data_IF_703088400436
#
_entry.id   IF_703088400436
#
_cell.length_a   1.000
_cell.length_b   1.000
_cell.length_c   1.000
_cell.angle_alpha   90.00
_cell.angle_beta   90.00
_cell.angle_gamma   90.00
#
_symmetry.space_group_name_H-M   'P 1'
#
loop_
_entity.id
_entity.type
_entity.pdbx_description
1 polymer ?
#
# COMPACT_ATOMS: atom_id res chain seq x y z
N UNK A 1 -34.57 62.18 47.82
CA UNK A 1 -34.31 60.76 46.87
C UNK A 1 -32.78 60.30 46.11
N UNK A 2 -31.99 59.65 47.22
CA UNK A 2 -31.33 59.13 47.01
C UNK A 2 -30.84 58.17 45.76
N UNK A 3 -30.00 58.34 45.02
CA UNK A 3 -30.21 57.81 43.84
C UNK A 3 -29.54 56.12 44.18
N UNK A 4 -29.85 54.88 44.07
CA UNK A 4 -29.06 53.69 44.07
C UNK A 4 -28.04 53.44 43.90
N UNK A 5 -26.63 52.98 45.04
CA UNK A 5 -25.40 52.48 44.86
C UNK A 5 -24.98 51.98 43.73
N UNK A 6 -24.60 51.97 42.55
CA UNK A 6 -24.29 51.61 42.15
C UNK A 6 -23.47 50.12 42.72
N UNK A 7 -23.69 48.41 42.44
CA UNK A 7 -22.52 47.45 43.27
C UNK A 7 -21.28 48.17 42.58
N UNK A 8 -20.11 48.24 43.28
CA UNK A 8 -18.76 48.02 43.05
C UNK A 8 -18.38 47.03 42.31
N UNK A 9 -18.40 46.86 40.58
CA UNK A 9 -17.80 46.01 40.22
C UNK A 9 -15.98 45.70 40.34
N UNK A 10 -16.32 44.36 40.96
CA UNK A 10 -14.94 43.99 41.25
C UNK A 10 -13.88 43.98 40.05
N UNK A 11 -12.62 45.06 40.01
CA UNK A 11 -11.68 44.79 38.82
C UNK A 11 -10.63 43.86 39.43
N UNK A 12 -10.68 42.98 38.21
CA UNK A 12 -9.86 41.90 38.04
C UNK A 12 -8.31 42.41 38.13
N UNK A 13 -7.44 41.08 39.27
CA UNK A 13 -6.11 41.77 39.37
C UNK A 13 -5.39 41.49 38.13
N UNK A 14 -4.55 41.95 37.88
CA UNK A 14 -3.53 41.65 36.93
C UNK A 14 -2.70 40.09 37.71
N UNK A 15 -2.69 40.02 38.31
CA UNK A 15 -2.36 38.91 38.97
C UNK A 15 -3.06 37.70 38.55
N UNK A 16 -4.42 37.52 39.05
CA UNK A 16 -5.50 36.99 38.22
C UNK A 16 -5.43 36.19 37.36
N UNK A 17 -5.32 37.66 36.39
CA UNK A 17 -5.45 37.26 34.96
C UNK A 17 -4.61 36.50 34.57
N UNK A 18 -2.81 36.09 35.43
CA UNK A 18 -1.85 35.50 34.91
C UNK A 18 -2.12 34.39 35.16
N UNK A 19 -2.27 34.08 36.25
CA UNK A 19 -2.76 32.74 36.69
C UNK A 19 -3.44 31.98 36.00
N UNK A 20 -4.54 32.61 35.94
CA UNK A 20 -5.75 32.05 34.65
C UNK A 20 -5.38 31.49 33.26
N UNK A 21 -4.19 32.47 32.85
CA UNK A 21 -4.05 32.23 31.65
C UNK A 21 -2.60 31.23 31.65
N UNK A 22 -1.42 31.23 32.53
CA UNK A 22 -0.69 30.40 32.89
C UNK A 22 -1.30 28.91 33.23
N UNK A 23 -2.39 28.63 34.42
CA UNK A 23 -3.40 27.50 34.10
C UNK A 23 -4.03 27.07 32.76
N UNK A 24 -4.48 27.78 31.74
CA UNK A 24 -5.19 27.21 30.35
C UNK A 24 -4.00 26.79 30.05
N UNK A 25 -2.84 27.74 30.17
CA UNK A 25 -1.13 27.17 28.99
C UNK A 25 -0.58 26.21 29.14
N UNK A 26 -0.85 25.90 30.49
CA UNK A 26 -0.52 24.39 31.09
C UNK A 26 -1.12 23.22 30.65
N UNK A 27 -2.60 23.32 30.77
CA UNK A 27 -3.53 22.57 30.50
C UNK A 27 -3.37 22.41 29.21
N UNK A 28 -3.33 23.21 28.15
CA UNK A 28 -3.88 23.13 26.67
C UNK A 28 -2.14 22.24 26.02
N UNK A 29 -1.39 22.46 26.71
CA UNK A 29 0.50 21.95 26.36
C UNK A 29 0.18 20.13 26.77
N UNK A 30 -0.34 19.91 28.27
CA UNK A 30 -0.57 18.59 28.60
C UNK A 30 -1.59 18.06 27.32
N UNK A 31 -2.80 18.88 26.77
CA UNK A 31 -3.55 18.09 26.25
C UNK A 31 -3.53 17.87 24.63
N UNK A 32 -2.74 19.00 23.87
CA UNK A 32 -2.04 18.70 22.86
C UNK A 32 -1.29 17.41 22.52
N UNK A 33 -0.44 16.81 22.74
CA UNK A 33 -0.24 15.75 22.92
C UNK A 33 -0.85 14.80 23.15
N UNK A 34 -1.36 14.85 23.91
CA UNK A 34 -2.64 13.14 24.02
C UNK A 34 -4.06 13.89 23.47
N UNK A 35 -4.42 14.86 22.38
CA UNK A 35 -5.07 14.59 21.40
C UNK A 35 -4.65 14.16 20.32
N UNK A 36 -3.64 14.39 20.31
CA UNK A 36 -3.12 13.97 18.82
C UNK A 36 -2.52 12.21 19.11
N UNK A 37 -1.95 12.27 19.97
CA UNK A 37 -1.93 10.38 19.78
C UNK A 37 -3.46 9.64 19.98
N UNK A 38 -4.49 10.04 20.79
CA UNK A 38 -5.34 9.71 20.42
C UNK A 38 -6.53 9.07 18.80
N UNK A 39 -5.95 10.78 18.22
CA UNK A 39 -6.65 10.74 17.40
C UNK A 39 -5.82 9.69 16.27
N UNK A 40 -4.31 9.52 16.21
CA UNK A 40 -3.69 9.00 15.36
C UNK A 40 -3.75 7.37 15.85
N UNK A 41 -3.93 7.22 17.30
CA UNK A 41 -4.44 5.54 17.35
C UNK A 41 -5.89 5.51 16.72
N UNK A 42 -7.03 6.24 16.66
CA UNK A 42 -8.12 6.14 15.99
C UNK A 42 -7.45 6.05 14.46
N UNK A 43 -6.94 6.29 13.63
CA UNK A 43 -6.70 6.29 12.02
C UNK A 43 -6.44 5.06 12.49
N UNK A 44 -5.26 4.67 12.84
CA UNK A 44 -4.43 3.30 12.65
C UNK A 44 -5.45 2.38 13.16
N UNK A 45 -6.30 2.37 14.27
CA UNK A 45 -7.30 1.26 14.11
C UNK A 45 -8.22 1.16 13.29
N UNK A 46 -8.76 2.05 12.13
CA UNK A 46 -9.23 2.62 11.20
C UNK A 46 -8.24 1.60 9.97
N UNK A 47 -7.14 2.14 9.80
CA UNK A 47 -6.30 1.25 8.86
C UNK A 47 -6.32 -0.29 9.07
N UNK A 48 -6.04 -0.73 10.32
CA UNK A 48 -6.21 -2.45 11.04
C UNK A 48 -7.71 -2.73 10.26
N UNK A 49 -8.74 -1.81 10.51
CA UNK A 49 -9.91 -2.52 10.28
C UNK A 49 -10.00 -2.96 8.42
N UNK A 50 -9.90 -1.77 7.78
CA UNK A 50 -9.44 -1.51 6.34
C UNK A 50 -8.74 -2.81 5.75
N UNK A 51 -7.96 -3.22 6.25
CA UNK A 51 -6.78 -4.23 6.24
C UNK A 51 -7.52 -5.48 6.64
N UNK A 52 -8.17 -5.48 7.88
CA UNK A 52 -8.90 -6.54 7.96
C UNK A 52 -10.09 -7.31 6.99
N UNK A 53 -10.65 -6.45 6.63
CA UNK A 53 -11.29 -6.54 5.50
C UNK A 53 -11.28 -6.69 4.31
N UNK A 54 -9.94 -6.39 4.28
CA UNK A 54 -9.16 -6.52 2.30
C UNK A 54 -8.43 -8.36 2.66
N UNK A 55 -8.11 -8.68 3.76
CA UNK A 55 -7.47 -9.94 4.16
C UNK A 55 -8.61 -11.15 3.98
N UNK A 56 -10.03 -10.08 4.72
CA UNK A 56 -11.21 -11.71 5.00
C UNK A 56 -11.58 -11.53 3.24
N UNK A 57 -11.66 -10.57 2.92
CA UNK A 57 -12.20 -10.33 0.91
C UNK A 57 -11.50 -11.51 0.29
N UNK A 58 -9.95 -11.42 0.65
CA UNK A 58 -9.41 -12.44 -0.27
C UNK A 58 -9.17 -13.79 0.42
N UNK A 59 -9.77 -13.93 1.22
CA UNK A 59 -9.87 -15.34 1.89
C UNK A 59 -11.35 -16.02 1.04
N UNK A 60 -12.28 -14.81 0.94
CA UNK A 60 -13.90 -15.10 0.54
C UNK A 60 -13.33 -15.33 -0.92
N UNK A 61 -12.53 -14.68 -1.73
CA UNK A 61 -12.66 -14.57 -3.28
C UNK A 61 -11.91 -16.15 -2.89
N UNK A 62 -10.83 -16.49 -2.38
CA UNK A 62 -10.44 -17.96 -2.29
C UNK A 62 -11.30 -18.95 -2.29
N UNK A 63 -12.11 -18.65 -0.80
CA UNK A 63 -13.57 -20.25 -0.88
C UNK A 63 -14.02 -20.57 -2.29
N UNK A 64 -14.02 -19.39 -3.05
CA UNK A 64 -15.15 -19.57 -4.30
C UNK A 64 -14.34 -19.65 -5.42
N UNK A 65 -12.93 -19.01 -5.64
CA UNK A 65 -11.88 -19.21 -7.04
C UNK A 65 -11.19 -20.64 -6.91
N UNK A 66 -10.93 -20.90 -5.72
CA UNK A 66 -9.58 -21.81 -5.13
C UNK A 66 -8.29 -21.44 -5.26
N UNK A 67 -7.98 -20.12 -5.43
CA UNK A 67 -6.76 -19.03 -5.68
C UNK A 67 -6.66 -17.95 -4.97
N UNK A 68 -5.90 -17.09 -4.05
CA UNK A 68 -6.23 -16.23 -3.71
C UNK A 68 -6.24 -15.42 -5.08
N UNK A 69 -6.54 -14.31 -4.60
CA UNK A 69 -6.59 -12.91 -5.58
C UNK A 69 -5.32 -12.74 -6.67
N UNK A 70 -5.13 -12.49 -8.07
CA UNK A 70 -3.89 -12.61 -8.53
C UNK A 70 -3.65 -11.05 -8.38
N UNK A 71 -2.28 -10.45 -8.59
CA UNK A 71 -1.88 -9.11 -8.55
C UNK A 71 -1.84 -8.10 -9.94
N UNK A 72 -3.09 -9.05 -10.97
CA UNK A 72 -3.84 -8.60 -11.98
C UNK A 72 -3.10 -9.28 -13.55
N UNK A 73 -3.66 -8.92 -14.31
CA UNK A 73 -3.08 -9.48 -15.62
C UNK A 73 -2.51 -8.68 -16.44
N UNK A 74 -1.74 -9.45 -17.50
CA UNK A 74 -1.06 -8.28 -18.77
C UNK A 74 -1.81 -9.24 -19.96
N UNK A 75 -1.77 -8.39 -20.88
CA UNK A 75 -2.69 -8.27 -22.29
C UNK A 75 -1.52 -8.90 -23.22
N UNK A 76 -1.15 -9.50 -24.50
CA UNK A 76 -0.66 -9.49 -26.22
C UNK A 76 -0.77 -7.90 -25.98
N UNK A 77 0.67 -7.09 -26.59
CA UNK A 77 0.41 -5.83 -27.33
C UNK A 77 -0.17 -6.28 -28.34
N UNK A 78 -0.57 -7.74 -29.35
CA UNK A 78 -0.53 -7.47 -30.57
C UNK A 78 -2.86 -7.35 -30.38
N UNK A 79 -2.61 -7.42 -29.35
CA UNK A 79 -4.47 -7.32 -28.75
C UNK A 79 -4.83 -5.68 -28.83
N UNK A 80 -6.15 -5.36 -29.11
CA UNK A 80 -6.96 -4.08 -28.76
C UNK A 80 -6.91 -3.91 -27.36
N UNK A 81 -6.88 -2.71 -27.12
CA UNK A 81 -6.80 -2.22 -25.70
C UNK A 81 -5.70 -2.09 -24.91
N UNK A 82 -6.03 -2.16 -23.71
CA UNK A 82 -4.82 -1.76 -22.64
C UNK A 82 -3.99 -2.95 -22.60
N UNK A 83 -2.53 -3.18 -22.77
CA UNK A 83 -1.51 -4.10 -22.43
C UNK A 83 -1.67 -4.06 -20.67
N UNK A 84 -2.52 -3.73 -19.65
CA UNK A 84 -2.89 -3.77 -18.41
C UNK A 84 -3.78 -4.02 -18.30
N UNK A 85 -4.36 -5.25 -17.24
CA UNK A 85 -5.27 -5.37 -16.83
C UNK A 85 -5.77 -4.95 -15.46
N UNK A 86 -7.06 -5.18 -14.54
CA UNK A 86 -7.23 -4.94 -13.67
C UNK A 86 -6.39 -5.71 -12.33
N UNK A 87 -6.25 -4.70 -10.73
CA UNK A 87 -5.17 -5.40 -10.13
C UNK A 87 -6.16 -6.06 -9.18
N UNK A 88 -5.50 -6.48 -8.34
CA UNK A 88 -6.30 -7.56 -7.14
C UNK A 88 -7.52 -7.02 -6.33
N UNK A 89 -7.33 -5.64 -5.89
CA UNK A 89 -8.93 -4.67 -6.07
C UNK A 89 -9.71 -5.08 -6.00
N UNK A 90 -9.96 -4.77 -7.63
CA UNK A 90 -11.27 -4.94 -8.41
C UNK A 90 -11.43 -6.74 -8.38
N UNK A 91 -10.78 -7.70 -8.29
CA UNK A 91 -10.94 -8.77 -8.38
C UNK A 91 -11.58 -9.47 -7.34
N UNK A 92 -11.33 -8.38 -6.32
CA UNK A 92 -11.80 -8.91 -5.02
C UNK A 92 -13.24 -7.70 -4.26
N UNK A 93 -13.80 -6.78 -5.50
CA UNK A 93 -14.76 -5.99 -5.40
C UNK A 93 -16.47 -6.94 -4.90
N UNK A 94 -16.58 -7.74 -5.09
CA UNK A 94 -17.76 -8.28 -4.76
C UNK A 94 -17.47 -9.15 -3.13
N UNK A 95 -16.30 -9.37 -2.82
CA UNK A 95 -16.15 -9.76 -1.43
C UNK A 95 -16.10 -8.78 -0.28
N UNK A 96 -16.11 -6.97 -0.51
CA UNK A 96 -16.16 -6.13 0.36
C UNK A 96 -17.19 -5.09 0.00
N UNK A 97 -18.16 -5.60 -0.61
CA UNK A 97 -19.30 -4.76 -0.72
C UNK A 97 -19.27 -3.90 -1.52
N UNK A 98 -18.58 -3.96 -3.04
CA UNK A 98 -18.45 -3.16 -3.93
C UNK A 98 -19.08 -3.83 -5.19
N UNK A 99 -19.85 -4.56 -5.00
CA UNK A 99 -20.84 -5.46 -6.32
C UNK A 99 -20.88 -4.38 -7.70
N UNK A 100 -21.72 -3.01 -7.27
CA UNK A 100 -22.15 -1.81 -8.20
C UNK A 100 -20.72 -1.55 -9.09
N UNK A 101 -19.63 -1.23 -8.00
CA UNK A 101 -18.40 -1.39 -8.93
C UNK A 101 -18.26 -2.65 -9.74
N UNK A 102 -17.89 -3.67 -9.21
CA UNK A 102 -17.97 -4.93 -10.09
C UNK A 102 -18.23 -4.82 -11.64
N UNK A 103 -19.86 -4.39 -11.89
CA UNK A 103 -20.21 -4.87 -12.41
C UNK A 103 -20.65 -3.43 -13.49
N UNK A 104 -19.64 -2.76 -12.86
CA UNK A 104 -18.88 -1.89 -14.07
C UNK A 104 -18.08 -1.88 -14.87
N UNK A 105 -17.28 -2.75 -14.40
CA UNK A 105 -16.04 -2.46 -14.97
C UNK A 105 -15.93 -3.68 -16.42
N UNK A 106 -15.27 -3.86 -17.54
CA UNK A 106 -15.43 -4.25 -18.52
C UNK A 106 -14.03 -4.54 -18.64
N UNK A 107 -14.24 -6.12 -18.56
CA UNK A 107 -12.26 -6.77 -18.50
C UNK A 107 -11.67 -7.16 -19.78
N UNK A 108 -12.49 -6.82 -20.73
CA UNK A 108 -12.38 -7.28 -22.11
C UNK A 108 -11.14 -6.15 -22.91
N UNK A 109 -11.19 -5.15 -22.58
CA UNK A 109 -10.26 -3.80 -23.22
C UNK A 109 -9.41 -3.46 -22.23
N UNK A 110 -9.20 -4.27 -21.22
CA UNK A 110 -8.18 -3.81 -20.19
C UNK A 110 -8.65 -2.34 -19.31
N UNK A 111 -7.38 -2.06 -18.43
CA UNK A 111 -7.54 -1.12 -17.53
C UNK A 111 -7.75 0.00 -18.21
N UNK A 112 -7.18 0.58 -18.73
CA UNK A 112 -6.27 1.57 -19.50
C UNK A 112 -6.84 2.07 -20.58
N UNK A 113 -8.03 2.00 -20.78
CA UNK A 113 -8.93 2.60 -22.32
C UNK A 113 -9.97 3.20 -21.38
N UNK A 114 -10.56 3.97 -22.29
CA UNK A 114 -12.04 4.92 -22.20
C UNK A 114 -13.20 4.59 -21.57
N UNK A 115 -13.38 2.73 -21.85
CA UNK A 115 -14.59 2.18 -21.78
C UNK A 115 -14.40 1.94 -20.34
N UNK A 116 -12.94 2.14 -19.62
CA UNK A 116 -12.81 1.84 -18.30
C UNK A 116 -12.52 3.32 -17.47
N UNK A 117 -12.21 3.77 -18.24
CA UNK A 117 -11.77 5.42 -17.50
C UNK A 117 -12.93 5.71 -16.37
N UNK A 118 -13.86 5.60 -16.25
CA UNK A 118 -14.99 5.87 -15.33
C UNK A 118 -14.99 5.53 -13.94
N UNK A 119 -14.81 4.01 -14.07
CA UNK A 119 -14.30 3.11 -12.86
C UNK A 119 -13.21 3.67 -11.65
N UNK A 120 -12.05 4.38 -12.75
CA UNK A 120 -10.48 5.05 -12.02
C UNK A 120 -11.32 6.00 -10.54
N UNK A 121 -12.12 6.74 -11.09
CA UNK A 121 -12.30 8.31 -10.59
C UNK A 121 -13.20 7.62 -9.39
N UNK A 122 -13.69 5.83 -9.00
CA UNK A 122 -14.44 5.72 -7.80
C UNK A 122 -13.77 5.24 -6.61
N UNK A 123 -13.87 6.33 -5.34
CA UNK A 123 -13.42 6.34 -4.11
C UNK A 123 -13.62 4.95 -3.57
N UNK A 124 -13.02 4.27 -2.68
CA UNK A 124 -13.41 3.18 -2.07
C UNK A 124 -12.73 3.56 -0.96
N UNK A 125 -13.68 3.97 0.39
CA UNK A 125 -12.51 4.29 1.73
C UNK A 125 -11.86 2.77 2.34
N UNK A 126 -12.37 2.03 1.96
CA UNK A 126 -11.94 0.54 2.47
C UNK A 126 -10.76 0.39 2.21
N UNK A 127 -10.44 1.39 0.83
CA UNK A 127 -8.90 1.37 0.14
C UNK A 127 -8.19 2.44 0.35
N UNK A 128 -8.48 3.35 1.39
CA UNK A 128 -7.58 4.69 2.00
C UNK A 128 -7.23 4.90 3.40
N UNK A 129 -6.22 4.72 3.59
CA UNK A 129 -5.25 4.53 4.95
C UNK A 129 -6.04 6.64 5.64
N UNK A 130 -6.55 6.40 6.52
CA UNK A 130 -6.65 8.03 7.43
C UNK A 130 -5.85 8.84 7.39
N UNK A 131 -4.58 8.56 7.48
CA UNK A 131 -3.14 8.95 8.17
C UNK A 131 -2.44 9.56 6.75
N UNK A 132 -2.92 9.18 5.37
CA UNK A 132 -2.18 9.27 4.47
C UNK A 132 -3.53 10.21 3.67
N UNK A 133 -3.34 11.41 4.08
CA UNK A 133 -4.61 12.34 3.92
C UNK A 133 -4.62 12.81 1.94
N UNK A 134 -3.49 12.03 1.24
CA UNK A 134 -3.84 12.93 0.17
C UNK A 134 -3.88 11.00 -0.85
N UNK A 135 -4.05 10.40 -0.17
CA UNK A 135 -5.09 8.90 -0.83
C UNK A 135 -6.67 9.45 -1.33
N UNK A 136 -7.12 10.08 -0.09
CA UNK A 136 -8.47 10.75 -0.86
C UNK A 136 -8.57 11.67 -1.88
N UNK A 137 -7.41 12.54 -2.43
CA UNK A 137 -7.68 13.32 -3.05
C UNK A 137 -7.51 12.36 -4.68
N UNK A 138 -8.42 13.09 -5.59
CA UNK A 138 -8.87 12.94 -6.76
C UNK A 138 -8.09 13.55 -7.99
N UNK A 139 -6.88 12.51 -8.53
CA UNK A 139 -5.64 13.07 -9.36
C UNK A 139 -6.02 13.29 -10.97
N UNK A 140 -6.03 13.90 -11.26
CA UNK A 140 -5.86 13.65 -12.82
C UNK A 140 -5.43 11.99 -13.18
N UNK A 141 -6.18 11.71 -14.51
CA UNK A 141 -5.81 10.52 -14.72
C UNK A 141 -4.38 10.73 -15.63
N UNK A 142 -3.29 9.93 -15.84
CA UNK A 142 -2.05 9.74 -16.74
C UNK A 142 -2.88 9.46 -18.49
N UNK A 143 -2.98 10.45 -18.94
CA UNK A 143 -3.44 10.49 -20.07
C UNK A 143 -2.55 9.76 -20.92
N UNK A 144 -1.71 9.19 -20.99
CA UNK A 144 -0.54 8.55 -21.53
C UNK A 144 -0.57 7.26 -21.45
N UNK A 145 -1.44 7.07 -20.50
CA UNK A 145 -1.65 5.37 -20.05
C UNK A 145 -2.75 4.73 -20.78
N UNK A 146 -3.83 6.08 -21.06
CA UNK A 146 -5.07 5.44 -21.50
C UNK A 146 -5.14 6.03 -23.06
N UNK A 147 -5.64 4.29 -23.53
CA UNK A 147 -5.99 4.00 -25.08
C UNK A 147 -6.95 4.85 -25.58
N UNK A 148 -7.26 5.70 -26.62
CA UNK A 148 -8.53 6.60 -27.11
C UNK A 148 -9.32 7.17 -26.37
N UNK A 149 -8.42 7.84 -25.22
CA UNK A 149 -9.05 8.64 -24.14
C UNK A 149 -10.15 10.51 -24.47
N UNK A 150 -11.41 9.87 -24.38
CA UNK A 150 -12.28 11.15 -24.40
C UNK A 150 -11.90 12.41 -23.92
N UNK A 151 -11.70 13.65 -24.52
CA UNK A 151 -11.37 14.70 -24.03
C UNK A 151 -12.73 15.00 -22.84
N UNK A 152 -11.83 15.35 -21.37
CA UNK A 152 -12.74 15.42 -20.42
C UNK A 152 -11.43 15.56 -18.69
N UNK A 153 -12.29 16.15 -18.12
CA UNK A 153 -11.41 15.92 -16.74
C UNK A 153 -11.58 14.45 -16.08
N UNK A 154 -10.60 13.86 -16.34
CA UNK A 154 -10.97 12.78 -15.59
C UNK A 154 -10.24 12.26 -14.23
N UNK A 155 -10.52 11.73 -13.45
CA UNK A 155 -9.98 11.56 -12.28
C UNK A 155 -9.43 9.93 -12.03
N UNK A 156 -8.47 9.99 -11.13
CA UNK A 156 -8.04 8.60 -10.52
C UNK A 156 -8.14 8.76 -9.08
N UNK A 157 -9.03 7.71 -8.44
CA UNK A 157 -8.89 7.97 -6.95
C UNK A 157 -7.75 6.26 -6.83
N UNK A 158 -7.29 6.74 -5.26
CA UNK A 158 -6.18 6.04 -4.93
C UNK A 158 -6.14 5.17 -3.95
N UNK A 159 -5.23 4.06 -3.86
CA UNK A 159 -5.49 2.72 -2.81
C UNK A 159 -3.89 2.99 -1.58
N UNK A 160 -4.18 3.37 -1.08
CA UNK A 160 -3.17 3.36 0.07
C UNK A 160 -2.80 1.69 1.02
N UNK A 161 -3.13 0.49 0.18
CA UNK A 161 -3.27 -0.90 0.57
C UNK A 161 -2.77 -1.40 -0.82
N UNK A 162 -1.36 -2.73 -0.89
CA UNK A 162 -0.81 -3.43 -1.79
C UNK A 162 -1.34 -4.59 -1.74
N UNK A 163 -1.23 -5.74 -2.71
CA UNK A 163 -0.88 -6.94 -2.72
C UNK A 163 0.38 -7.13 -2.53
N UNK A 164 0.89 -8.26 -2.00
CA UNK A 164 2.97 -8.75 -1.46
C UNK A 164 2.66 -9.36 -2.56
N UNK A 165 3.64 -9.73 -3.39
CA UNK A 165 3.99 -9.90 -4.51
C UNK A 165 5.17 -10.77 -4.08
N UNK A 166 5.82 -10.92 -3.01
CA UNK A 166 7.10 -11.27 -2.71
C UNK A 166 8.18 -10.38 -1.99
N UNK A 167 9.45 -11.10 -1.58
CA UNK A 167 10.64 -9.99 -1.44
C UNK A 167 11.06 -8.99 -2.53
N UNK A 168 10.48 -9.79 -3.99
CA UNK A 168 10.72 -8.76 -5.34
C UNK A 168 9.76 -8.80 -6.11
N UNK A 169 9.66 -7.61 -7.28
CA UNK A 169 8.83 -7.88 -7.98
C UNK A 169 9.80 -7.90 -9.77
N UNK A 170 9.36 -8.19 -10.22
CA UNK A 170 9.87 -8.62 -11.58
C UNK A 170 8.78 -8.46 -13.27
N UNK A 171 8.07 -6.90 -13.06
CA UNK A 171 7.48 -6.62 -14.00
C UNK A 171 6.92 -7.75 -15.15
N UNK A 172 6.24 -8.61 -14.82
CA UNK A 172 5.66 -9.86 -15.68
C UNK A 172 4.22 -9.34 -16.83
N UNK A 173 4.95 -9.24 -18.22
CA UNK A 173 4.23 -9.07 -19.40
C UNK A 173 4.61 -10.23 -20.03
N UNK A 174 3.50 -11.30 -20.52
CA UNK A 174 2.61 -12.01 -21.36
C UNK A 174 3.48 -11.52 -22.79
N UNK A 175 4.14 -10.82 -22.98
CA UNK A 175 4.82 -10.56 -24.38
C UNK A 175 6.57 -10.51 -24.00
N UNK A 176 6.90 -10.61 -22.55
CA UNK A 176 7.99 -10.66 -22.78
C UNK A 176 8.73 -12.27 -22.71
N UNK A 177 9.76 -12.48 -23.49
CA UNK A 177 10.65 -13.78 -23.57
C UNK A 177 10.54 -14.83 -22.69
N UNK A 178 11.18 -14.04 -21.43
CA UNK A 178 10.95 -14.90 -20.67
C UNK A 178 10.30 -15.11 -19.45
N UNK A 179 8.92 -14.45 -19.76
CA UNK A 179 7.65 -14.28 -18.58
C UNK A 179 7.96 -16.00 -17.90
N UNK A 180 7.98 -16.98 -18.73
CA UNK A 180 8.00 -18.48 -17.17
C UNK A 180 8.65 -18.33 -16.65
N UNK A 181 10.20 -17.72 -16.90
CA UNK A 181 11.15 -17.97 -15.64
C UNK A 181 10.95 -17.19 -14.81
N UNK A 182 10.48 -15.64 -15.43
CA UNK A 182 10.43 -14.27 -14.27
C UNK A 182 9.18 -15.30 -13.13
N UNK A 183 8.16 -15.52 -13.90
CA UNK A 183 6.94 -16.10 -13.06
C UNK A 183 7.39 -17.34 -11.92
N UNK A 184 7.86 -17.97 -12.15
CA UNK A 184 8.98 -19.17 -11.29
C UNK A 184 9.67 -18.55 -10.54
N UNK A 185 10.58 -17.36 -10.63
CA UNK A 185 11.21 -16.38 -9.59
C UNK A 185 10.56 -15.78 -8.40
N UNK A 186 9.05 -15.50 -9.03
CA UNK A 186 8.30 -14.86 -7.81
C UNK A 186 7.88 -15.66 -6.87
N UNK A 187 8.08 -15.39 -5.50
CA UNK A 187 7.97 -15.91 -4.09
C UNK A 187 6.57 -15.18 -3.10
N UNK A 188 6.07 -14.39 -3.25
CA UNK A 188 5.11 -13.87 -2.92
C UNK A 188 3.75 -14.57 -3.19
N UNK A 189 2.39 -14.22 -2.75
CA UNK A 189 1.14 -14.72 -2.70
C UNK A 189 0.14 -14.20 -3.77
N UNK A 190 0.55 -12.90 -3.72
CA UNK A 190 -0.30 -11.98 -4.57
C UNK A 190 0.48 -11.20 -6.11
N UNK A 191 1.10 -12.22 -6.83
CA UNK A 191 1.66 -11.28 -8.06
C UNK A 191 0.69 -11.33 -9.14
N UNK A 192 1.34 -10.80 -10.37
CA UNK A 192 0.84 -10.46 -11.95
C UNK A 192 0.66 -12.27 -12.34
N UNK A 193 -0.09 -12.42 -12.65
CA UNK A 193 -0.98 -13.76 -13.20
C UNK A 193 -0.89 -14.75 -12.41
N UNK A 194 -0.53 -14.28 -11.24
CA UNK A 194 -0.70 -15.60 -10.09
C UNK A 194 -2.21 -16.34 -9.57
N UNK A 195 -1.58 -17.58 -9.42
CA UNK A 195 -2.93 -18.68 -9.41
C UNK A 195 -2.69 -19.03 -7.80
N UNK A 196 -2.15 -18.71 -7.04
CA UNK A 196 -1.91 -19.45 -5.50
C UNK A 196 -2.70 -19.66 -4.71
N UNK A 197 -2.61 -21.17 -4.08
CA UNK A 197 -3.65 -21.44 -3.64
C UNK A 197 -3.11 -21.57 -2.01
N UNK A 198 -4.05 -21.75 -0.99
CA UNK A 198 -3.20 -22.04 0.14
C UNK A 198 -2.86 -22.40 0.56
N UNK A 199 -2.56 -23.49 -0.08
CA UNK A 199 -2.10 -25.23 -0.23
C UNK A 199 -0.82 -24.87 -0.54
N UNK A 200 -0.11 -23.99 -1.41
CA UNK A 200 1.05 -23.85 -1.69
C UNK A 200 1.84 -22.48 -0.73
N UNK A 201 0.90 -22.11 0.36
CA UNK A 201 2.01 -21.50 1.48
C UNK A 201 1.89 -22.32 2.54
N UNK A 202 3.28 -22.93 2.26
CA UNK A 202 3.96 -23.67 3.31
C UNK A 202 4.18 -23.28 4.44
N UNK A 203 5.03 -21.75 4.24
CA UNK A 203 5.76 -20.96 5.34
C UNK A 203 4.61 -20.93 6.19
N UNK A 204 3.18 -20.85 6.45
CA UNK A 204 1.90 -20.70 7.25
C UNK A 204 1.51 -19.55 6.72
N UNK A 205 -0.20 -20.09 6.93
CA UNK A 205 -1.27 -18.60 6.83
C UNK A 205 -0.84 -17.70 7.78
N UNK A 206 -0.62 -18.03 9.01
CA UNK A 206 -0.70 -16.71 9.87
C UNK A 206 1.04 -16.74 9.73
N UNK A 207 1.59 -16.39 8.65
CA UNK A 207 3.47 -15.83 8.72
C UNK A 207 3.35 -15.63 6.99
N UNK A 208 2.54 -15.68 6.56
CA UNK A 208 2.81 -15.20 5.27
C UNK A 208 1.47 -14.27 4.75
N UNK A 209 2.18 -12.51 4.62
CA UNK A 209 1.46 -11.15 4.22
C UNK A 209 1.01 -11.89 3.15
N UNK A 210 -0.07 -11.14 2.57
CA UNK A 210 -1.11 -11.18 1.65
C UNK A 210 -1.36 -9.43 1.08
N UNK A 211 -0.83 -8.25 2.60
CA UNK A 211 -1.58 -6.96 1.51
C UNK A 211 -0.72 -6.12 2.88
N UNK A 212 -0.24 -5.31 2.19
CA UNK A 212 0.32 -4.18 3.46
C UNK A 212 0.05 -2.41 2.96
N UNK A 213 0.57 -2.00 3.32
CA UNK A 213 0.69 -0.56 3.00
C UNK A 213 1.38 0.25 2.54
N UNK A 214 1.56 0.94 1.76
CA UNK A 214 2.18 2.06 0.92
C UNK A 214 2.01 3.38 1.10
N UNK A 215 3.31 4.24 1.27
CA UNK A 215 3.05 5.66 1.30
C UNK A 215 2.30 6.25 -0.43
N UNK A 216 1.09 6.49 -0.61
CA UNK A 216 0.90 7.82 -1.26
C UNK A 216 1.34 9.03 -0.99
N UNK A 217 1.38 9.67 -0.02
CA UNK A 217 1.57 11.04 0.29
C UNK A 217 3.28 11.24 0.15
N UNK A 218 3.80 10.00 0.05
CA UNK A 218 5.05 10.89 -0.34
C UNK A 218 5.77 11.63 -1.29
N UNK A 219 4.68 11.39 -2.43
CA UNK A 219 4.76 12.07 -3.70
C UNK A 219 4.33 13.32 -3.90
N UNK A 220 5.27 13.94 -4.53
CA UNK A 220 4.49 14.92 -5.13
C UNK A 220 3.11 15.13 -6.20
N UNK A 221 2.99 15.89 -6.90
CA UNK A 221 1.92 16.17 -7.66
C UNK A 221 1.40 15.34 -8.99
N UNK A 222 2.69 15.36 -9.50
CA UNK A 222 3.20 14.49 -10.66
C UNK A 222 2.84 13.03 -10.21
N UNK A 223 3.68 12.74 -9.05
CA UNK A 223 3.43 11.05 -8.68
C UNK A 223 2.42 10.71 -8.12
N UNK A 224 1.86 11.85 -7.40
CA UNK A 224 0.74 11.52 -6.72
C UNK A 224 -0.48 11.07 -8.53
N UNK A 225 -0.10 11.71 -9.43
CA UNK A 225 -1.13 11.41 -10.23
C UNK A 225 -0.50 9.81 -11.08
N UNK A 226 0.50 9.83 -11.32
CA UNK A 226 1.63 8.73 -11.90
C UNK A 226 1.14 7.18 -11.17
N UNK A 227 0.94 7.32 -10.13
CA UNK A 227 0.87 6.03 -8.84
C UNK A 227 -0.61 5.42 -8.19
N UNK A 228 -0.17 4.48 -7.82
CA UNK A 228 -1.17 4.15 -6.37
C UNK A 228 -3.01 4.02 -7.08
N UNK A 229 -3.29 3.83 -8.77
CA UNK A 229 -4.40 3.94 -8.95
C UNK A 229 -5.41 2.80 -8.67
N UNK A 230 -6.20 2.71 -7.77
CA UNK A 230 -6.65 1.41 -6.86
C UNK A 230 -7.21 0.22 -8.09
N UNK A 231 -7.54 0.75 -9.02
CA UNK A 231 -8.19 -0.35 -10.27
C UNK A 231 -7.22 -1.10 -11.22
N UNK A 232 -5.98 -0.45 -10.94
CA UNK A 232 -5.06 -0.78 -11.84
C UNK A 232 -3.90 -2.13 -11.73
N UNK A 233 -3.89 -2.67 -12.18
CA UNK A 233 -2.94 -4.01 -12.37
C UNK A 233 -1.84 -3.79 -12.30
N UNK A 234 -1.20 -2.65 -12.63
CA UNK A 234 0.16 -2.04 -13.33
C UNK A 234 1.15 -1.94 -11.69
N UNK A 235 2.27 -2.67 -11.92
CA UNK A 235 3.32 -3.10 -11.06
C UNK A 235 3.35 -2.47 -9.85
N UNK A 236 3.36 -1.06 -9.69
CA UNK A 236 3.12 0.33 -9.04
C UNK A 236 2.24 1.19 -8.37
N UNK A 237 0.71 0.57 -8.61
CA UNK A 237 -0.43 0.67 -8.64
C UNK A 237 -1.08 -0.09 -6.95
N UNK A 238 -1.44 -1.22 -7.30
CA UNK A 238 -1.95 -2.27 -6.69
C UNK A 238 -1.24 -3.34 -5.16
N UNK A 239 0.20 -3.44 -5.90
CA UNK A 239 1.22 -4.47 -5.64
C UNK A 239 2.05 -4.07 -5.17
N UNK A 240 2.76 -4.89 -4.33
CA UNK A 240 4.28 -4.12 -3.22
C UNK A 240 5.30 -5.19 -3.36
N UNK A 241 6.27 -5.03 -2.74
CA UNK A 241 7.39 -5.89 -2.22
C UNK A 241 7.91 -5.44 -1.25
N UNK A 242 8.59 -6.91 -0.21
CA UNK A 242 9.64 -6.30 0.63
C UNK A 242 10.97 -6.58 0.24
N UNK A 243 11.31 -5.88 0.01
CA UNK A 243 12.93 -5.44 -0.95
C UNK A 243 13.45 -4.60 0.19
N UNK A 244 13.11 -3.98 0.52
CA UNK A 244 13.34 -2.07 1.16
C UNK A 244 12.80 -2.59 2.69
N UNK A 245 13.36 -2.17 4.04
CA UNK A 245 13.06 -1.93 5.06
C UNK A 245 11.50 -1.40 5.02
N UNK A 246 10.96 -1.74 6.22
CA UNK A 246 9.70 -1.12 6.19
C UNK A 246 9.43 0.58 6.43
N UNK A 247 9.29 1.73 5.53
CA UNK A 247 9.47 3.42 5.76
C UNK A 247 11.04 3.26 5.46
N UNK A 248 11.88 2.27 4.35
CA UNK A 248 12.94 2.47 4.54
C UNK A 248 13.31 3.41 3.39
N UNK A 249 12.41 2.79 2.14
CA UNK A 249 12.96 3.87 0.87
C UNK A 249 13.32 4.98 0.48
N UNK A 250 12.41 5.70 1.45
CA UNK A 250 12.91 7.36 1.44
C UNK A 250 14.30 7.77 2.27
N UNK A 251 14.82 6.70 3.31
CA UNK A 251 16.11 7.12 3.38
C UNK A 251 16.91 6.53 2.50
N UNK A 252 16.78 5.84 1.37
CA UNK A 252 17.81 5.25 0.68
C UNK A 252 17.69 6.13 -0.89
N UNK A 253 16.72 6.40 -1.33
CA UNK A 253 16.32 6.65 -2.62
C UNK A 253 15.21 8.02 -2.20
N UNK A 254 15.77 8.87 -3.40
CA UNK A 254 14.78 9.85 -3.43
C UNK A 254 13.74 10.25 -4.40
N UNK A 255 13.00 11.26 -4.32
CA UNK A 255 11.82 11.21 -4.88
C UNK A 255 11.98 11.91 -6.11
N UNK A 256 13.30 12.29 -6.43
CA UNK A 256 13.93 13.22 -7.14
C UNK A 256 14.55 12.51 -8.11
N UNK A 257 14.64 11.50 -7.97
CA UNK A 257 15.32 10.47 -9.18
C UNK A 257 14.04 9.61 -9.78
N UNK A 258 13.86 10.55 -11.19
CA UNK A 258 11.98 9.13 -11.92
C UNK A 258 12.67 7.77 -11.72
N UNK A 259 14.27 7.41 -11.69
CA UNK A 259 14.18 5.65 -11.93
C UNK A 259 13.52 5.00 -10.49
N UNK A 260 14.00 5.86 -9.49
CA UNK A 260 14.27 5.30 -7.90
C UNK A 260 12.51 5.19 -7.57
N UNK A 261 11.54 6.45 -7.81
CA UNK A 261 10.24 6.11 -7.47
C UNK A 261 9.19 5.26 -7.80
N UNK A 262 9.41 4.32 -8.77
CA UNK A 262 8.84 3.12 -8.88
C UNK A 262 9.27 2.41 -8.11
N UNK A 263 10.64 2.31 -7.48
CA UNK A 263 11.32 1.06 -6.03
C UNK A 263 10.24 2.09 -4.73
N UNK A 264 10.18 3.28 -4.83
CA UNK A 264 9.40 4.08 -3.68
C UNK A 264 8.31 4.01 -3.55
N UNK A 265 7.19 3.58 -4.89
CA UNK A 265 6.21 3.22 -4.87
C UNK A 265 5.48 1.58 -4.25
N UNK A 266 6.21 0.80 -5.22
CA UNK A 266 6.16 -0.50 -5.14
C UNK A 266 6.48 -1.03 -3.54
N UNK A 267 6.61 -0.54 -2.58
CA UNK A 267 7.46 -1.01 -1.12
C UNK A 267 6.67 -0.47 -0.73
N UNK A 268 6.86 -1.04 0.56
CA UNK A 268 6.11 -1.01 2.26
C UNK A 268 6.18 0.04 2.67
N UNK A 269 5.32 0.98 3.04
CA UNK A 269 5.59 2.33 3.57
C UNK A 269 3.84 2.86 3.93
N UNK A 270 4.24 3.80 4.70
CA UNK A 270 3.33 3.64 6.02
C UNK A 270 3.23 5.45 6.52
N UNK A 271 2.13 6.30 6.48
CA UNK A 271 1.97 7.42 7.85
C UNK A 271 2.12 7.08 8.92
N UNK A 272 1.68 6.10 9.72
CA UNK A 272 1.03 5.40 10.77
C UNK A 272 2.69 6.01 11.36
N UNK A 273 3.51 6.22 12.44
CA UNK A 273 4.66 6.19 13.15
C UNK A 273 5.13 5.19 13.74
N UNK A 274 6.28 4.46 13.30
CA UNK A 274 6.93 3.37 13.62
C UNK A 274 6.74 1.99 13.38
N UNK A 275 6.41 2.02 11.69
CA UNK A 275 5.64 0.61 10.96
C UNK A 275 4.99 1.16 10.14
N UNK A 276 3.93 0.05 9.72
CA UNK A 276 2.91 -0.26 8.48
C UNK A 276 2.23 -1.37 9.25
N UNK A 277 1.04 -1.48 9.17
CA UNK A 277 -0.23 -2.57 8.75
C UNK A 277 -0.03 -3.74 7.84
N UNK A 278 -0.01 -4.93 7.98
CA UNK A 278 0.02 -6.35 7.28
C UNK A 278 -1.22 -6.63 7.48
N UNK A 279 -2.08 -7.35 6.29
CA UNK A 279 -2.64 -8.50 6.54
C UNK A 279 -1.77 -9.61 6.01
N UNK A 280 -2.27 -10.81 6.90
CA UNK A 280 -1.49 -12.71 6.46
C UNK A 280 -2.74 -13.05 5.98
N UNK A 281 -2.50 -14.33 5.05
CA UNK A 281 -3.24 -15.04 5.17
C UNK A 281 -4.14 -15.82 5.65
N UNK A 282 -3.83 -16.01 7.08
CA UNK A 282 -5.17 -16.34 7.85
C UNK A 282 -6.26 -15.35 8.29
N UNK A 283 -6.03 -14.54 7.50
CA UNK A 283 -7.00 -12.94 7.87
C UNK A 283 -6.51 -12.19 9.04
N UNK A 284 -5.49 -12.10 9.73
CA UNK A 284 -4.94 -11.48 11.03
C UNK A 284 -4.26 -10.55 10.58
N UNK A 285 -4.68 -9.42 11.17
CA UNK A 285 -3.45 -8.02 11.12
C UNK A 285 -2.40 -7.91 12.18
N UNK A 286 -1.20 -7.34 11.70
CA UNK A 286 -0.43 -7.10 12.76
C UNK A 286 0.44 -5.52 12.13
N UNK A 287 0.89 -5.44 13.06
CA UNK A 287 1.35 -4.01 13.22
C UNK A 287 3.44 -4.56 12.93
N UNK A 288 4.21 -4.20 11.51
CA UNK A 288 5.07 -4.52 11.21
C UNK A 288 5.89 -3.34 12.10
N UNK A 289 6.75 -3.29 12.46
CA UNK A 289 8.36 -2.30 12.89
C UNK A 289 8.81 -1.76 11.65
N UNK A 290 9.19 -0.49 11.92
CA UNK A 290 10.52 0.12 11.01
C UNK A 290 11.70 -0.93 11.48
N UNK A 291 12.12 -0.84 12.82
CA UNK A 291 13.19 -1.91 13.20
C UNK A 291 13.24 -3.16 13.03
N UNK A 292 12.03 -3.67 12.07
CA UNK A 292 11.91 -4.99 11.90
C UNK A 292 13.25 -5.68 11.09
N UNK A 293 13.94 -7.25 11.68
CA UNK A 293 14.83 -7.49 10.55
C UNK A 293 14.65 -7.71 9.47
N UNK A 294 15.67 -7.29 8.59
CA UNK A 294 15.65 -7.27 7.51
C UNK A 294 17.04 -7.32 6.27
N UNK A 295 16.77 -7.48 5.27
CA UNK A 295 17.57 -7.35 4.46
C UNK A 295 19.07 -5.72 4.48
N UNK A 296 20.22 -6.27 4.66
CA UNK A 296 20.99 -5.14 5.08
C UNK A 296 21.50 -4.60 3.24
N UNK A 297 21.15 -3.31 3.39
CA UNK A 297 20.76 -2.43 2.18
C UNK A 297 22.63 -1.77 1.64
N UNK A 298 23.00 -2.10 0.85
CA UNK A 298 24.19 -1.14 0.87
C UNK A 298 23.81 0.09 0.12
N UNK A 299 24.27 1.32 1.39
CA UNK A 299 24.04 2.73 1.15
C UNK A 299 24.54 3.50 -0.48
N UNK A 300 25.88 2.30 -1.14
CA UNK A 300 26.11 2.86 -1.87
C UNK A 300 25.62 2.28 -3.49
N UNK A 301 25.11 0.93 -3.69
CA UNK A 301 24.56 0.43 -4.67
C UNK A 301 23.21 0.35 -4.86
N UNK A 302 22.80 0.62 -3.41
CA UNK A 302 21.34 0.84 -3.12
C UNK A 302 20.55 -0.81 -3.22
N UNK A 303 20.97 -1.37 -3.18
CA UNK A 303 21.03 -2.70 -3.34
C UNK A 303 20.63 -3.94 -1.81
N UNK A 304 20.16 -4.49 -1.94
CA UNK A 304 20.38 -5.99 -0.93
C UNK A 304 21.71 -6.27 -0.77
N UNK A 305 22.40 -6.83 0.09
CA UNK A 305 24.01 -7.62 0.03
C UNK A 305 23.25 -8.77 -0.07
N UNK A 306 24.19 -9.67 -1.42
CA UNK A 306 23.92 -11.02 -1.59
C UNK A 306 22.58 -10.99 -2.30
N UNK A 307 21.86 -10.31 -2.64
CA UNK A 307 20.63 -10.32 -3.72
C UNK A 307 21.13 -9.47 -5.21
N UNK A 308 20.96 -10.06 -6.22
CA UNK A 308 21.34 -9.31 -7.32
C UNK A 308 20.13 -9.27 -8.46
N UNK A 309 20.19 -8.67 -9.42
CA UNK A 309 18.88 -9.03 -10.61
C UNK A 309 20.20 -9.36 -11.62
N UNK A 310 19.73 -10.68 -12.41
CA UNK A 310 20.65 -10.89 -13.17
C UNK A 310 19.99 -10.54 -14.76
N UNK A 311 21.14 -9.64 -15.55
CA UNK A 311 21.06 -8.49 -16.45
C UNK A 311 21.47 -9.83 -17.79
N UNK A 312 21.42 -11.45 -17.37
CA UNK A 312 22.15 -12.41 -18.61
C UNK A 312 21.00 -12.62 -19.53
N UNK A 313 19.73 -11.36 -19.91
CA UNK A 313 18.38 -11.99 -20.27
C UNK A 313 17.47 -12.46 -20.15
N UNK A 314 18.15 -13.18 -19.00
CA UNK A 314 16.82 -13.53 -17.92
C UNK A 314 16.09 -12.82 -16.84
N UNK A 315 16.63 -11.57 -16.43
CA UNK A 315 16.15 -10.63 -15.83
C UNK A 315 15.16 -11.78 -14.77
N UNK A 316 16.05 -12.35 -13.87
CA UNK A 316 15.45 -12.92 -12.56
C UNK A 316 16.56 -11.89 -11.14
N UNK A 317 15.90 -12.51 -10.25
CA UNK A 317 16.50 -12.16 -8.93
C UNK A 317 17.18 -13.45 -8.42
N UNK A 318 18.32 -13.06 -7.90
CA UNK A 318 19.41 -14.37 -7.42
C UNK A 318 19.67 -14.10 -5.94
N UNK A 319 19.84 -15.12 -5.50
CA UNK A 319 20.89 -14.67 -4.27
C UNK A 319 21.60 -15.61 -3.34
N UNK A 320 23.23 -14.93 -3.15
CA UNK A 320 24.56 -15.62 -2.68
C UNK A 320 23.65 -17.43 -2.00
N UNK A 321 24.35 -18.33 -1.79
CA UNK A 321 24.38 -19.34 -1.07
C UNK A 321 24.76 -18.52 0.72
N UNK A 322 23.53 -18.78 1.76
CA UNK A 322 23.87 -18.19 2.79
C UNK A 322 23.32 -16.63 2.81
N UNK A 323 23.20 -15.84 1.94
CA UNK A 323 22.63 -14.54 2.01
C UNK A 323 21.18 -14.88 2.99
N UNK A 324 21.44 -13.84 4.27
CA UNK A 324 20.39 -13.43 4.87
C UNK A 324 19.16 -13.14 4.41
N UNK A 325 17.77 -13.82 4.80
CA UNK A 325 16.57 -13.62 4.48
C UNK A 325 16.32 -12.33 5.11
N UNK A 326 16.04 -12.86 6.71
CA UNK A 326 15.56 -11.61 6.78
C UNK A 326 13.96 -12.06 7.20
N UNK A 327 13.65 -11.48 8.44
CA UNK A 327 12.17 -11.76 8.83
C UNK A 327 10.99 -10.61 8.03
N UNK A 328 11.56 -9.57 7.15
CA UNK A 328 10.85 -8.85 6.91
C UNK A 328 10.34 -9.85 5.15
N UNK A 329 11.63 -10.25 5.06
CA UNK A 329 11.47 -10.72 3.17
C UNK A 329 10.93 -12.40 3.52
N UNK A 330 11.10 -12.72 4.81
CA UNK A 330 10.31 -14.34 5.51
C UNK A 330 8.77 -14.49 5.46
N UNK A 331 8.42 -13.11 5.81
CA UNK A 331 6.82 -13.17 5.90
C UNK A 331 6.27 -12.19 4.40
N UNK A 332 7.57 -12.33 3.29
CA UNK A 332 6.96 -11.60 1.99
C UNK A 332 6.23 -12.98 1.42
N UNK A 333 7.08 -14.35 1.70
CA UNK A 333 6.97 -15.42 0.97
C UNK A 333 6.09 -16.44 1.20
N UNK A 334 5.54 -17.08 0.31
CA UNK A 334 4.78 -18.40 0.49
C UNK A 334 5.41 -19.33 0.74
N UNK A 335 6.49 -19.83 0.34
CA UNK A 335 7.17 -21.00 0.03
C UNK A 335 8.73 -21.32 0.46
N UNK A 336 9.21 -20.14 0.88
CA UNK A 336 10.54 -20.08 1.49
C UNK A 336 11.07 -21.44 2.37
N UNK A 337 10.19 -22.01 3.34
CA UNK A 337 10.73 -22.88 4.48
C UNK A 337 10.81 -22.21 5.58
N UNK A 338 10.95 -21.09 5.94
CA UNK A 338 11.50 -20.33 6.85
C UNK A 338 10.13 -20.59 8.30
N UNK A 339 10.53 -20.89 9.39
CA UNK A 339 9.21 -20.50 10.14
C UNK A 339 9.43 -19.56 11.29
N UNK A 340 8.66 -18.58 11.32
CA UNK A 340 8.97 -17.35 12.03
C UNK A 340 8.16 -17.43 13.49
N UNK A 341 8.64 -17.21 14.50
CA UNK A 341 8.08 -17.21 15.85
C UNK A 341 7.14 -15.59 16.26
N UNK A 342 6.05 -15.76 16.97
CA UNK A 342 5.06 -15.14 17.13
C UNK A 342 6.05 -13.43 17.72
N UNK A 343 6.85 -13.34 18.63
CA UNK A 343 7.82 -12.77 19.02
C UNK A 343 9.04 -11.75 17.98
N UNK A 344 8.62 -12.16 17.07
CA UNK A 344 10.05 -11.39 16.17
C UNK A 344 9.19 -10.46 15.08
N UNK A 345 8.20 -9.76 15.55
CA UNK A 345 7.31 -9.23 14.63
C UNK A 345 7.60 -7.55 15.59
#
# INVERSE_FOLDING_TARGET
>A
MLPPRRPARLAFTLIELLVVIAIIAVLIALLLPAVQAAREAARRAQCTNNMKQLALAALNYESVHQVITPGGFTRKGTLPGSKWNFGPFVHMLPFYEQQAVFNAVNFDPGVFTAENVTIAGISISALQCPSDASAFDLTPVNVTQYASLPAGDWKQAKASYGGVVGCWSLLLHVDNPTFALRVQNTNGAIYAHSSTRLADITDGTSTTMLFAEHDHGAFDAAGRAQYHGWNSGYWTDTVIGGYYPVNGTLKLLRLSDSAARDYIAFNIGSRHPGGANVGLADGSVRFLKDTVDCWPIDPVTKTAKGVYFNADGRAIQTMDPGAKIGILQALCTRNFGEVISADAY
#
